data_IF_294040352474
#
_entry.id   IF_294040352474
#
_cell.length_a   1.000
_cell.length_b   1.000
_cell.length_c   1.000
_cell.angle_alpha   90.00
_cell.angle_beta   90.00
_cell.angle_gamma   90.00
#
_symmetry.space_group_name_H-M   'P 1'
#
loop_
_entity.id
_entity.type
_entity.pdbx_description
1 polymer ?
#
# COMPACT_ATOMS: atom_id res chain seq x y z
N UNK A 1 11.67 14.71 12.46
CA UNK A 1 11.66 15.37 11.01
C UNK A 1 12.69 16.32 10.63
N UNK A 2 13.39 16.06 9.90
CA UNK A 2 14.53 17.53 9.90
C UNK A 2 13.36 18.66 9.02
N UNK A 3 13.93 19.90 9.39
CA UNK A 3 13.08 21.16 9.02
C UNK A 3 13.57 21.11 7.33
N UNK A 4 14.48 20.42 6.50
CA UNK A 4 14.70 20.89 5.37
C UNK A 4 14.05 20.07 4.72
N UNK A 5 13.57 21.14 2.98
CA UNK A 5 12.58 19.66 1.61
C UNK A 5 13.36 19.06 1.95
N UNK A 6 12.93 18.05 1.78
CA UNK A 6 13.48 16.97 0.63
C UNK A 6 12.85 16.64 -1.05
N UNK A 7 14.16 16.42 -1.66
CA UNK A 7 13.53 16.41 -3.27
C UNK A 7 13.61 14.90 -3.24
N UNK A 8 12.42 14.74 -4.14
CA UNK A 8 11.77 13.00 -4.49
C UNK A 8 11.43 13.28 -5.71
N UNK A 9 12.59 12.17 -6.76
CA UNK A 9 12.64 11.93 -7.86
C UNK A 9 11.49 10.59 -8.24
N UNK A 10 10.91 10.62 -9.25
CA UNK A 10 10.63 9.88 -9.93
C UNK A 10 11.15 8.65 -10.04
N UNK A 11 10.98 7.40 -9.79
CA UNK A 11 11.56 5.98 -9.58
C UNK A 11 13.17 5.87 -9.02
N UNK A 12 13.74 6.91 -7.78
CA UNK A 12 14.88 6.58 -7.07
C UNK A 12 14.49 5.55 -6.16
N UNK A 13 13.47 4.70 -6.08
CA UNK A 13 13.24 3.92 -5.11
C UNK A 13 12.44 4.46 -3.38
N UNK A 14 11.27 4.34 -3.13
CA UNK A 14 10.86 5.11 -2.30
C UNK A 14 10.61 3.97 -1.08
N UNK A 15 10.43 2.80 -1.06
CA UNK A 15 10.34 1.59 0.15
C UNK A 15 10.66 0.57 -0.61
N UNK A 16 10.76 -0.09 0.59
CA UNK A 16 10.64 -1.77 0.25
C UNK A 16 9.52 -2.65 0.60
N UNK A 17 8.80 -3.64 0.32
CA UNK A 17 7.78 -4.45 0.63
C UNK A 17 8.92 -5.91 1.17
N UNK A 18 8.40 -6.09 2.65
CA UNK A 18 8.76 -7.50 3.44
C UNK A 18 7.12 -8.00 3.20
N UNK A 19 7.34 -9.25 2.87
CA UNK A 19 6.25 -10.51 3.00
C UNK A 19 6.43 -11.43 3.81
N UNK A 20 5.42 -11.36 4.84
CA UNK A 20 5.78 -11.99 5.91
C UNK A 20 4.15 -13.55 5.54
N UNK A 21 4.72 -14.83 6.25
CA UNK A 21 4.04 -15.60 6.11
C UNK A 21 3.15 -15.66 6.98
N UNK A 22 1.78 -16.19 6.48
CA UNK A 22 0.62 -16.18 7.84
C UNK A 22 0.67 -17.60 7.93
N UNK A 23 0.35 -18.09 8.94
CA UNK A 23 0.51 -19.10 9.70
C UNK A 23 -0.84 -20.54 9.58
N UNK A 24 -1.89 -19.75 8.54
CA UNK A 24 -3.03 -20.41 7.74
C UNK A 24 -3.29 -19.26 7.00
N UNK A 25 -4.31 -20.10 5.60
CA UNK A 25 -4.73 -19.46 4.77
C UNK A 25 -6.01 -18.65 5.25
N UNK A 26 -6.45 -17.43 4.62
CA UNK A 26 -7.01 -16.59 5.42
C UNK A 26 -8.84 -16.90 5.22
N UNK A 27 -9.45 -16.65 5.60
CA UNK A 27 -11.23 -17.02 6.08
C UNK A 27 -11.51 -15.89 5.18
N UNK A 28 -11.10 -15.24 5.20
CA UNK A 28 -11.89 -14.08 4.00
C UNK A 28 -11.00 -12.76 3.53
N UNK A 29 -10.36 -13.33 2.09
CA UNK A 29 -9.27 -12.17 1.13
C UNK A 29 -9.97 -10.68 1.16
N UNK A 30 -8.99 -9.76 1.31
CA UNK A 30 -9.20 -8.54 0.81
C UNK A 30 -10.25 -8.33 -0.39
N UNK A 31 -10.03 -9.35 -1.12
CA UNK A 31 -10.65 -9.21 -2.83
C UNK A 31 -12.53 -10.06 -2.28
N UNK A 32 -12.26 -10.75 -1.24
CA UNK A 32 -13.87 -11.23 -1.03
C UNK A 32 -14.84 -10.52 -0.08
N UNK A 33 -13.86 -9.56 0.99
CA UNK A 33 -14.31 -8.46 1.25
C UNK A 33 -15.02 -7.43 0.25
N UNK A 34 -15.06 -7.48 -0.54
CA UNK A 34 -15.08 -6.43 -1.53
C UNK A 34 -14.18 -5.08 -1.40
N UNK A 35 -13.32 -4.81 -1.03
CA UNK A 35 -12.06 -3.90 -0.23
C UNK A 35 -12.50 -2.86 -1.11
N UNK A 36 -12.55 -2.14 -0.06
CA UNK A 36 -12.86 -0.73 -0.70
C UNK A 36 -11.90 -0.22 -2.22
N UNK A 37 -10.24 -0.65 -1.79
CA UNK A 37 -8.85 -0.16 -2.83
C UNK A 37 -8.49 -1.11 -3.30
N UNK A 38 -9.18 -2.07 -3.50
CA UNK A 38 -9.18 -3.81 -4.34
C UNK A 38 -8.89 -2.83 -5.81
N UNK A 39 -7.80 -3.46 -6.27
CA UNK A 39 -7.14 -2.89 -8.18
C UNK A 39 -6.95 -1.36 -7.80
N UNK A 40 -6.19 -0.51 -6.94
CA UNK A 40 -6.06 0.23 -7.38
C UNK A 40 -4.86 0.78 -7.66
N UNK A 41 -4.95 1.44 -9.44
CA UNK A 41 -3.73 1.89 -10.50
C UNK A 41 -2.98 3.02 -10.13
N UNK A 42 -3.84 3.90 -8.66
CA UNK A 42 -3.03 5.32 -8.66
C UNK A 42 -3.60 5.68 -7.73
N UNK A 43 -3.05 7.26 -7.42
CA UNK A 43 -3.40 8.15 -6.39
C UNK A 43 -5.07 7.93 -6.39
N UNK A 44 -5.64 7.76 -4.65
CA UNK A 44 -6.78 7.52 -4.54
C UNK A 44 -7.34 8.47 -3.27
N UNK A 45 -7.71 9.03 -3.58
CA UNK A 45 -8.39 9.96 -2.39
C UNK A 45 -9.23 9.19 -1.25
N UNK A 46 -9.34 9.50 -0.18
CA UNK A 46 -10.03 8.61 1.01
C UNK A 46 -11.42 8.69 0.63
N UNK A 47 -12.18 7.47 0.76
CA UNK A 47 -13.67 7.30 0.34
C UNK A 47 -14.15 7.44 2.58
N UNK A 48 -15.15 7.38 2.39
CA UNK A 48 -15.63 7.40 3.53
C UNK A 48 -16.24 6.32 3.64
#
# INVERSE_FOLDING_TARGET
TTPLPAKIYANEGACQFIFLKGDSVCETSYGDRAGKYQGQQGVTLPRL
#
